data_IF_882808788961
#
_entry.id   IF_882808788961
#
_cell.length_a   1.000
_cell.length_b   1.000
_cell.length_c   1.000
_cell.angle_alpha   90.00
_cell.angle_beta   90.00
_cell.angle_gamma   90.00
#
_symmetry.space_group_name_H-M   'P 1'
#
loop_
_entity.id
_entity.type
_entity.pdbx_description
1 polymer ?
#
# COMPACT_ATOMS: atom_id res chain seq x y z
N UNK A 1 -31.81 2.45 17.55
CA UNK A 1 -30.72 2.82 17.65
C UNK A 1 -29.91 1.84 16.45
N UNK A 2 -29.90 2.28 15.33
CA UNK A 2 -28.49 1.72 14.42
C UNK A 2 -27.31 2.15 14.95
N UNK A 3 -26.42 1.39 15.32
CA UNK A 3 -24.70 1.53 15.44
C UNK A 3 -24.49 1.95 13.77
N UNK A 4 -23.57 2.60 13.64
CA UNK A 4 -22.99 3.44 12.47
C UNK A 4 -21.70 2.93 12.78
N UNK A 5 -21.44 1.30 12.92
CA UNK A 5 -19.91 0.76 12.78
C UNK A 5 -19.23 1.58 11.63
N UNK A 6 -18.64 2.92 11.37
CA UNK A 6 -18.01 3.13 10.03
C UNK A 6 -16.39 1.82 10.60
N UNK A 7 -16.64 1.01 9.39
CA UNK A 7 -15.82 -0.32 9.80
C UNK A 7 -14.54 0.55 8.94
N UNK A 8 -13.33 0.57 9.93
CA UNK A 8 -11.80 1.21 9.33
C UNK A 8 -11.77 0.02 8.79
N UNK A 9 -11.38 0.21 7.52
CA UNK A 9 -11.06 -0.42 6.34
C UNK A 9 -9.58 -0.25 6.38
N UNK A 10 -8.53 -0.23 6.86
CA UNK A 10 -7.35 -0.46 7.49
C UNK A 10 -6.38 -1.17 7.89
N UNK A 11 -5.74 -2.04 6.90
CA UNK A 11 -4.80 -3.21 7.71
C UNK A 11 -3.79 -2.73 8.09
N UNK A 12 -3.84 -3.12 9.87
CA UNK A 12 -2.71 -2.88 10.06
C UNK A 12 -1.76 -4.23 10.10
N UNK A 13 -0.35 -3.51 10.47
CA UNK A 13 1.00 -4.26 10.21
C UNK A 13 1.51 -4.27 11.89
N UNK A 14 1.72 -5.90 11.88
CA UNK A 14 2.17 -6.53 12.91
C UNK A 14 3.55 -7.07 12.97
N UNK A 15 4.46 -6.39 13.54
CA UNK A 15 5.91 -7.27 13.65
C UNK A 15 5.76 -8.37 14.78
N UNK A 16 5.91 -9.96 14.19
CA UNK A 16 6.01 -10.79 15.27
C UNK A 16 6.56 -11.73 16.17
N UNK A 17 7.02 -10.85 17.32
CA UNK A 17 8.23 -11.45 17.82
C UNK A 17 7.94 -12.27 19.18
N UNK A 18 6.54 -11.91 19.70
CA UNK A 18 6.08 -12.90 20.75
C UNK A 18 5.11 -13.80 20.37
N UNK A 19 4.79 -14.34 21.49
CA UNK A 19 4.09 -15.77 21.42
C UNK A 19 2.54 -15.48 20.91
N UNK A 20 2.04 -14.52 21.00
CA UNK A 20 0.47 -13.93 20.92
C UNK A 20 0.79 -13.95 19.70
N UNK A 21 1.29 -12.73 19.01
CA UNK A 21 1.76 -12.66 17.78
C UNK A 21 1.92 -13.40 16.76
N UNK A 22 2.70 -14.37 17.16
CA UNK A 22 2.95 -15.52 16.30
C UNK A 22 1.93 -16.21 16.27
N UNK A 23 0.88 -16.61 17.04
CA UNK A 23 -0.63 -17.22 16.92
C UNK A 23 -1.55 -16.53 16.13
N UNK A 24 -0.96 -14.85 15.58
CA UNK A 24 -2.24 -14.71 14.54
C UNK A 24 -1.64 -15.31 13.15
N UNK A 25 0.09 -15.05 12.76
CA UNK A 25 0.48 -15.90 12.04
C UNK A 25 -0.34 -17.46 11.51
N UNK A 26 0.28 -18.22 12.33
CA UNK A 26 -0.68 -19.76 12.52
C UNK A 26 -1.51 -19.90 12.39
N UNK A 27 -2.51 -18.97 12.96
CA UNK A 27 -3.93 -18.58 12.39
C UNK A 27 -4.08 -18.86 11.14
N UNK A 28 -3.65 -17.88 10.40
CA UNK A 28 -3.41 -17.22 8.48
C UNK A 28 -3.35 -18.82 8.05
N UNK A 29 -1.95 -19.28 8.24
CA UNK A 29 -1.50 -20.35 7.85
C UNK A 29 -2.31 -21.88 8.04
N UNK A 30 -2.93 -22.01 9.15
CA UNK A 30 -3.94 -23.49 9.53
C UNK A 30 -5.00 -23.03 8.47
N UNK A 31 -5.40 -21.81 8.35
CA UNK A 31 -6.88 -21.40 7.38
C UNK A 31 -6.60 -21.14 6.11
N UNK A 32 -5.43 -20.57 6.03
CA UNK A 32 -5.19 -20.55 4.21
C UNK A 32 -4.40 -21.43 3.39
N UNK A 33 -3.17 -22.43 4.38
CA UNK A 33 -2.80 -23.45 4.07
C UNK A 33 -3.10 -24.75 3.94
N UNK A 34 -3.19 -25.16 5.37
CA UNK A 34 -3.46 -26.26 5.86
C UNK A 34 -5.18 -26.82 5.68
N UNK A 35 -5.80 -26.45 5.90
CA UNK A 35 -7.26 -26.66 5.33
C UNK A 35 -7.38 -26.60 4.06
N UNK A 36 -6.59 -25.58 3.39
CA UNK A 36 -7.20 -25.49 1.84
C UNK A 36 -6.67 -26.29 0.99
N UNK A 37 -5.32 -26.93 1.30
CA UNK A 37 -4.38 -27.83 0.83
C UNK A 37 -4.08 -29.47 1.46
N UNK A 38 -5.13 -29.23 2.38
CA UNK A 38 -4.81 -30.96 2.89
C UNK A 38 -3.34 -31.10 3.53
N UNK A 39 -3.04 -29.90 3.86
CA UNK A 39 -1.40 -30.19 4.68
C UNK A 39 -0.91 -30.82 5.76
N UNK A 40 -1.05 -31.57 6.64
CA UNK A 40 -0.95 -32.22 7.80
C UNK A 40 0.08 -30.90 8.70
N UNK A 41 0.15 -30.27 10.04
CA UNK A 41 0.20 -29.36 10.57
C UNK A 41 1.92 -29.80 10.67
N UNK A 42 2.19 -30.93 10.88
CA UNK A 42 3.70 -30.89 10.97
C UNK A 42 4.45 -31.15 9.87
N UNK A 43 4.26 -30.79 8.80
CA UNK A 43 4.58 -30.40 7.05
C UNK A 43 4.42 -29.04 6.84
N UNK A 44 3.58 -28.21 7.87
CA UNK A 44 3.31 -26.83 7.43
C UNK A 44 4.33 -25.96 8.67
N UNK A 45 4.84 -26.52 9.80
CA UNK A 45 5.31 -25.92 10.89
C UNK A 45 6.37 -26.66 11.34
N UNK A 46 7.95 -26.36 10.86
CA UNK A 46 8.91 -26.51 10.89
C UNK A 46 9.75 -26.37 11.42
N UNK A 47 11.44 -27.27 11.33
CA UNK A 47 12.36 -26.08 12.45
C UNK A 47 12.03 -25.12 12.04
N UNK A 48 12.07 -24.05 11.04
CA UNK A 48 12.24 -22.57 11.19
C UNK A 48 11.21 -21.78 11.94
N UNK A 49 9.91 -22.47 12.05
CA UNK A 49 9.34 -21.84 13.14
C UNK A 49 9.69 -22.17 14.96
N UNK A 50 10.91 -21.86 14.87
CA UNK A 50 11.54 -21.78 16.37
C UNK A 50 11.71 -20.19 16.64
N UNK A 51 12.78 -19.96 17.54
CA UNK A 51 13.22 -18.96 18.41
C UNK A 51 14.33 -18.39 17.11
N UNK A 52 14.11 -16.84 17.30
CA UNK A 52 15.21 -15.87 15.91
C UNK A 52 14.11 -15.86 14.97
N UNK A 53 13.04 -16.59 14.32
CA UNK A 53 12.20 -16.54 13.57
C UNK A 53 10.93 -15.01 13.77
N UNK A 54 11.35 -14.11 12.37
CA UNK A 54 10.25 -13.69 12.00
C UNK A 54 9.01 -13.38 11.64
N UNK A 55 7.96 -13.00 12.17
CA UNK A 55 6.64 -13.18 11.26
C UNK A 55 6.15 -11.69 11.34
N UNK A 56 5.51 -11.34 9.90
CA UNK A 56 4.63 -10.01 9.51
C UNK A 56 2.98 -10.58 9.73
N UNK A 57 2.63 -9.89 10.44
CA UNK A 57 0.71 -10.28 10.48
C UNK A 57 0.15 -9.17 10.04
N UNK A 58 -0.68 -9.10 9.16
CA UNK A 58 -2.07 -7.96 8.72
C UNK A 58 -3.01 -8.20 9.33
N UNK A 59 -3.54 -7.31 9.71
CA UNK A 59 -4.74 -7.41 10.30
C UNK A 59 -5.86 -6.76 9.96
N UNK A 60 -7.14 -7.26 9.68
CA UNK A 60 -8.41 -6.06 9.55
C UNK A 60 -9.09 -6.11 10.66
N UNK A 61 -9.26 -5.25 11.22
CA UNK A 61 -10.03 -4.74 12.72
C UNK A 61 -9.69 -5.86 14.03
N UNK A 62 -8.17 -5.68 13.95
CA UNK A 62 -7.56 -7.03 15.24
C UNK A 62 -7.56 -8.24 14.73
N UNK A 63 -8.48 -8.59 13.33
CA UNK A 63 -8.38 -10.36 13.38
C UNK A 63 -7.15 -10.44 12.34
N UNK A 64 -6.27 -11.48 12.40
CA UNK A 64 -5.21 -11.91 11.10
C UNK A 64 -5.75 -12.01 9.69
N UNK A 65 -5.00 -11.39 9.21
CA UNK A 65 -5.71 -11.55 7.34
C UNK A 65 -4.92 -12.28 6.68
N UNK A 66 -3.62 -12.19 6.84
CA UNK A 66 -2.58 -12.33 5.97
C UNK A 66 -1.11 -12.20 7.21
N UNK A 67 -0.20 -13.34 6.44
CA UNK A 67 1.18 -13.35 6.99
C UNK A 67 2.15 -13.50 5.99
N UNK A 68 3.18 -13.32 6.55
CA UNK A 68 4.70 -13.79 6.28
C UNK A 68 5.89 -13.81 7.57
N UNK A 69 6.32 -15.27 6.71
CA UNK A 69 7.44 -15.28 7.89
C UNK A 69 8.98 -15.60 7.42
N UNK A 70 10.22 -15.17 7.90
CA UNK A 70 11.40 -15.24 7.42
C UNK A 70 12.26 -15.58 8.51
N UNK A 71 13.30 -16.03 8.49
CA UNK A 71 14.21 -16.02 9.26
C UNK A 71 15.62 -16.20 8.86
N UNK A 72 16.75 -15.84 9.58
CA UNK A 72 18.21 -15.80 9.28
C UNK A 72 18.67 -17.22 8.63
N UNK A 73 18.83 -17.42 7.02
CA UNK A 73 19.47 -18.33 6.24
C UNK A 73 20.74 -18.73 6.35
N UNK A 74 21.21 -17.63 7.05
CA UNK A 74 23.14 -17.66 7.24
C UNK A 74 23.63 -16.54 5.77
N UNK A 75 24.96 -16.80 5.97
CA UNK A 75 25.20 -15.36 5.17
C UNK A 75 24.96 -14.40 4.37
N UNK A 76 24.49 -13.62 5.56
CA UNK A 76 23.86 -12.67 5.82
C UNK A 76 22.29 -12.63 4.41
N UNK A 77 21.66 -13.78 4.31
CA UNK A 77 20.58 -14.13 3.89
C UNK A 77 19.04 -14.38 4.87
N UNK A 78 18.56 -13.46 4.37
CA UNK A 78 16.90 -14.03 5.04
C UNK A 78 16.06 -14.65 4.21
N UNK A 79 15.31 -15.52 4.77
CA UNK A 79 14.44 -16.73 3.89
C UNK A 79 13.55 -16.60 4.15
N UNK A 80 12.25 -16.11 3.37
CA UNK A 80 11.10 -15.23 3.49
C UNK A 80 10.37 -16.71 2.81
N UNK A 81 9.17 -17.00 3.05
CA UNK A 81 8.31 -18.06 3.23
C UNK A 81 6.92 -17.97 4.04
N UNK A 82 6.47 -19.11 3.83
CA UNK A 82 4.89 -18.80 4.53
C UNK A 82 3.88 -17.80 4.17
N UNK A 83 4.24 -17.17 2.85
CA UNK A 83 3.36 -16.44 2.61
C UNK A 83 1.72 -17.05 2.24
N UNK A 84 0.91 -16.47 3.14
CA UNK A 84 -0.54 -16.79 2.98
C UNK A 84 -1.02 -15.13 3.32
N UNK A 85 -2.17 -15.70 2.29
CA UNK A 85 -3.82 -14.26 2.20
C UNK A 85 -4.98 -15.47 2.75
N UNK A 86 -5.73 -14.94 3.53
CA UNK A 86 -6.87 -15.53 3.75
C UNK A 86 -7.66 -15.22 2.49
N UNK A 87 -8.69 -16.79 1.84
CA UNK A 87 -9.33 -16.83 0.34
C UNK A 87 -10.22 -15.00 0.15
N UNK A 88 -10.85 -15.06 1.21
CA UNK A 88 -11.68 -13.60 1.05
C UNK A 88 -11.16 -12.52 1.00
N UNK A 89 -9.82 -12.33 1.20
CA UNK A 89 -8.73 -10.73 1.49
C UNK A 89 -8.11 -11.05 0.23
N UNK A 90 -7.82 -12.55 -0.92
CA UNK A 90 -7.11 -12.12 -1.74
C UNK A 90 -7.53 -10.83 -2.96
N UNK A 91 -6.17 -10.89 -3.72
CA UNK A 91 -6.55 -9.69 -4.79
C UNK A 91 -6.38 -8.74 -4.45
N UNK A 92 -6.31 -8.17 -2.91
CA UNK A 92 -6.45 -6.68 -2.33
C UNK A 92 -4.88 -6.02 -2.28
N UNK A 93 -3.87 -6.67 -2.58
CA UNK A 93 -2.42 -6.37 -2.74
C UNK A 93 -1.49 -7.08 -1.45
N UNK A 94 -2.75 -8.07 -0.26
CA UNK A 94 -2.00 -8.02 1.00
C UNK A 94 -0.87 -8.77 1.17
N UNK A 95 -0.52 -9.89 0.10
CA UNK A 95 0.83 -10.76 -0.18
C UNK A 95 1.99 -9.93 -0.41
N UNK A 96 1.59 -8.93 -1.56
CA UNK A 96 2.95 -7.85 -1.78
C UNK A 96 3.33 -6.90 -0.78
N UNK A 97 2.15 -6.30 0.60
CA UNK A 97 2.41 -5.74 1.79
C UNK A 97 3.05 -6.79 2.43
N UNK A 98 2.38 -7.53 3.21
CA UNK A 98 3.61 -8.36 3.84
C UNK A 98 4.91 -8.88 3.56
N UNK A 99 5.30 -9.35 2.28
CA UNK A 99 6.60 -9.22 2.09
C UNK A 99 7.53 -7.89 1.81
N UNK A 100 6.73 -6.89 1.42
CA UNK A 100 7.78 -5.74 1.48
C UNK A 100 8.04 -5.54 3.12
N UNK A 101 7.35 -5.81 3.70
CA UNK A 101 7.16 -5.29 5.27
C UNK A 101 8.57 -6.37 5.77
N UNK A 102 8.20 -7.50 5.50
CA UNK A 102 9.77 -8.51 5.80
C UNK A 102 10.74 -8.27 5.22
N UNK A 103 10.61 -7.30 4.08
CA UNK A 103 12.25 -6.77 3.17
C UNK A 103 12.42 -6.00 3.77
N UNK A 104 11.70 -4.69 4.30
CA UNK A 104 11.96 -3.39 5.19
C UNK A 104 12.64 -4.13 6.53
N UNK A 105 12.02 -5.17 7.28
CA UNK A 105 12.41 -5.34 8.69
C UNK A 105 13.68 -6.59 8.37
N UNK A 106 14.19 -6.87 7.42
CA UNK A 106 14.71 -7.59 7.12
C UNK A 106 16.34 -6.62 7.22
N UNK A 107 15.99 -5.61 6.07
CA UNK A 107 17.07 -4.53 6.05
C UNK A 107 17.06 -4.55 6.93
N UNK A 108 16.51 -3.78 8.43
CA UNK A 108 16.86 -3.07 9.45
C UNK A 108 17.90 -3.61 10.49
N UNK A 109 17.56 -5.47 10.14
CA UNK A 109 18.17 -6.22 11.14
C UNK A 109 19.38 -6.64 10.41
N UNK A 110 19.68 -5.65 9.30
CA UNK A 110 21.31 -5.52 8.84
C UNK A 110 21.27 -6.84 7.17
N UNK A 111 20.25 -7.25 6.80
CA UNK A 111 19.94 -8.27 5.61
C UNK A 111 20.55 -7.44 4.51
N UNK A 112 20.75 -7.57 3.65
CA UNK A 112 21.29 -7.57 2.37
C UNK A 112 20.77 -8.23 1.31
N UNK A 113 20.16 -9.40 1.40
CA UNK A 113 19.29 -10.28 0.29
C UNK A 113 18.40 -10.98 1.12
N UNK A 114 17.34 -11.31 0.36
CA UNK A 114 16.01 -12.03 0.55
C UNK A 114 15.65 -13.08 -0.07
N UNK A 115 15.28 -14.22 0.32
CA UNK A 115 15.13 -15.53 -0.51
C UNK A 115 13.92 -16.13 -0.65
N UNK A 116 13.14 -16.76 -1.51
CA UNK A 116 12.40 -16.95 -1.22
C UNK A 116 12.11 -18.31 -2.02
N UNK A 117 11.27 -19.52 -1.40
CA UNK A 117 10.76 -20.61 -2.65
C UNK A 117 9.67 -20.63 -3.04
N UNK A 118 9.82 -19.70 -4.41
CA UNK A 118 8.38 -19.96 -5.22
C UNK A 118 7.82 -20.73 -5.20
N UNK A 119 6.62 -21.33 -5.18
CA UNK A 119 5.67 -22.08 -5.95
C UNK A 119 5.71 -21.51 -7.72
N UNK A 120 6.17 -22.48 -8.62
CA UNK A 120 6.25 -22.22 -10.34
C UNK A 120 5.33 -20.85 -10.32
N UNK A 121 3.61 -21.49 -10.06
CA UNK A 121 2.68 -20.61 -10.59
C UNK A 121 2.65 -19.28 -9.96
N UNK A 122 3.64 -18.97 -8.57
CA UNK A 122 3.57 -17.92 -8.09
C UNK A 122 4.98 -17.00 -8.53
N UNK A 123 5.27 -17.58 -9.13
CA UNK A 123 7.02 -16.85 -9.77
C UNK A 123 6.46 -15.46 -10.48
N UNK A 124 5.71 -15.20 -11.25
CA UNK A 124 5.16 -13.56 -11.39
C UNK A 124 4.85 -12.95 -10.95
N UNK A 125 4.17 -13.07 -9.20
CA UNK A 125 4.45 -12.47 -8.22
C UNK A 125 5.75 -12.10 -7.61
N UNK A 126 6.44 -12.66 -7.80
CA UNK A 126 7.43 -12.69 -6.97
C UNK A 126 8.11 -11.46 -7.78
N UNK A 127 8.34 -11.59 -8.80
CA UNK A 127 8.84 -11.32 -10.21
C UNK A 127 9.11 -9.79 -10.27
N UNK A 128 7.22 -8.93 -9.64
CA UNK A 128 6.70 -7.95 -9.75
C UNK A 128 7.17 -7.24 -8.73
N UNK A 129 8.05 -8.08 -7.21
CA UNK A 129 8.50 -7.52 -6.33
C UNK A 129 9.88 -7.13 -6.19
N UNK A 130 10.54 -7.33 -7.77
CA UNK A 130 11.80 -7.55 -8.15
C UNK A 130 12.90 -8.47 -7.83
N UNK A 131 12.22 -9.66 -7.29
CA UNK A 131 12.84 -11.07 -6.92
C UNK A 131 13.18 -11.80 -8.66
N UNK A 132 14.53 -12.38 -8.30
CA UNK A 132 14.50 -13.10 -9.45
C UNK A 132 14.83 -14.64 -9.58
N UNK A 133 14.80 -15.05 -10.49
CA UNK A 133 15.44 -16.51 -10.58
C UNK A 133 16.66 -16.56 -10.51
N UNK A 134 16.94 -17.75 -9.55
CA UNK A 134 18.30 -17.75 -9.56
C UNK A 134 19.05 -18.90 -10.26
N UNK A 135 18.01 -19.85 -10.22
CA UNK A 135 18.37 -21.07 -10.85
C UNK A 135 16.73 -21.59 -11.81
N UNK A 136 17.29 -21.89 -12.82
CA UNK A 136 16.16 -22.78 -13.65
C UNK A 136 15.15 -24.28 -13.04
N UNK A 137 16.14 -24.82 -12.34
CA UNK A 137 15.48 -25.76 -11.67
C UNK A 137 14.76 -25.80 -10.87
N UNK A 138 13.67 -26.71 -11.17
CA UNK A 138 12.26 -27.11 -10.25
C UNK A 138 12.72 -28.24 -9.38
N UNK A 139 12.49 -28.02 -7.98
CA UNK A 139 12.35 -28.73 -7.07
C UNK A 139 10.57 -28.96 -6.19
N UNK A 140 10.73 -29.97 -5.73
CA UNK A 140 9.90 -30.19 -4.60
C UNK A 140 9.90 -29.62 -2.99
N UNK A 141 8.58 -28.73 -2.66
CA UNK A 141 9.21 -28.61 -1.34
C UNK A 141 7.85 -28.69 -0.84
N UNK A 142 7.33 -29.95 0.24
CA UNK A 142 5.75 -30.53 0.01
C UNK A 142 4.79 -30.97 -1.10
N UNK A 143 3.87 -30.23 -1.65
CA UNK A 143 2.97 -30.84 -1.95
C UNK A 143 3.44 -30.20 -3.90
N UNK A 144 3.95 -29.06 -3.81
CA UNK A 144 4.64 -27.96 -4.32
C UNK A 144 5.88 -28.01 -5.04
N UNK A 145 5.46 -27.64 -6.62
CA UNK A 145 6.54 -27.40 -7.00
C UNK A 145 7.06 -25.98 -7.15
N UNK A 146 8.84 -25.82 -7.02
CA UNK A 146 8.77 -25.20 -6.26
C UNK A 146 10.43 -24.12 -7.18
N UNK A 147 10.64 -22.83 -7.25
CA UNK A 147 11.87 -22.30 -7.60
C UNK A 147 12.52 -21.15 -6.91
N UNK A 148 14.09 -21.26 -6.53
CA UNK A 148 14.41 -20.29 -5.96
C UNK A 148 14.38 -19.17 -6.42
N UNK A 149 14.24 -18.10 -6.08
CA UNK A 149 14.24 -16.49 -5.85
C UNK A 149 15.24 -15.73 -5.16
N UNK A 150 16.07 -14.50 -5.37
CA UNK A 150 16.29 -13.82 -4.39
C UNK A 150 16.19 -12.20 -5.02
N UNK A 151 16.19 -11.54 -3.90
CA UNK A 151 16.37 -10.19 -4.20
C UNK A 151 17.26 -9.86 -3.36
N UNK A 152 18.00 -8.65 -3.74
CA UNK A 152 19.14 -8.02 -3.40
C UNK A 152 18.36 -6.10 -2.30
N UNK A 153 18.78 -6.92 -1.29
CA UNK A 153 17.76 -5.47 -0.07
C UNK A 153 18.69 -4.23 -0.42
N UNK A 154 18.04 -3.21 -0.82
CA UNK A 154 18.73 -1.95 -0.83
C UNK A 154 17.82 -0.79 0.14
N UNK A 155 18.01 0.52 -0.03
CA UNK A 155 18.22 1.51 1.41
C UNK A 155 16.44 1.81 1.07
N UNK A 156 16.20 1.70 -0.14
CA UNK A 156 14.60 2.39 -0.93
C UNK A 156 13.56 1.19 -0.38
N UNK A 157 14.19 -0.09 -0.31
CA UNK A 157 13.48 -1.06 0.45
C UNK A 157 12.34 -1.12 1.70
N UNK A 158 13.34 -0.60 2.34
CA UNK A 158 13.22 -0.03 4.18
C UNK A 158 12.59 0.86 3.81
N UNK A 159 12.48 2.20 2.94
CA UNK A 159 11.69 3.18 2.73
C UNK A 159 10.13 3.16 2.95
N UNK A 160 9.44 3.63 4.06
CA UNK A 160 7.74 3.86 3.94
C UNK A 160 7.76 5.22 3.14
N UNK A 161 7.06 4.89 1.84
CA UNK A 161 6.64 5.68 0.68
C UNK A 161 5.01 6.52 0.95
N UNK A 162 5.44 7.65 0.25
CA UNK A 162 3.84 8.47 0.45
C UNK A 162 3.49 8.48 -0.88
N UNK A 163 2.13 8.83 -1.08
CA UNK A 163 1.53 9.05 -2.40
C UNK A 163 1.28 10.74 -1.67
N UNK A 164 1.62 11.33 -2.63
CA UNK A 164 0.91 13.26 -2.86
C UNK A 164 0.77 13.47 -3.84
N UNK A 165 -0.53 14.45 -4.11
CA UNK A 165 -0.59 15.22 -4.91
C UNK A 165 -0.02 15.87 -5.72
N UNK A 166 0.60 15.84 -7.30
CA UNK A 166 1.18 16.25 -7.62
C UNK A 166 1.71 17.69 -7.56
N UNK A 167 0.67 18.58 -7.44
CA UNK A 167 0.61 20.18 -7.44
C UNK A 167 1.55 20.50 -5.94
N UNK A 168 1.51 18.96 -5.11
CA UNK A 168 1.87 19.25 -4.06
C UNK A 168 3.46 19.54 -3.90
N UNK A 169 3.98 18.63 -4.57
CA UNK A 169 5.35 18.22 -4.91
C UNK A 169 6.19 19.01 -5.80
N UNK A 170 5.52 19.96 -7.00
CA UNK A 170 5.64 20.80 -7.49
C UNK A 170 6.46 20.27 -9.15
N UNK A 171 7.34 21.25 -9.56
CA UNK A 171 8.11 20.57 -10.45
C UNK A 171 7.31 20.61 -11.77
N UNK A 172 6.49 20.47 -11.55
CA UNK A 172 5.15 19.95 -13.12
C UNK A 172 4.10 21.08 -12.88
N UNK A 173 3.77 22.01 -14.05
CA UNK A 173 2.05 22.57 -13.68
C UNK A 173 1.14 21.45 -14.02
N UNK A 174 0.66 21.11 -13.13
CA UNK A 174 -0.63 20.20 -13.23
C UNK A 174 -2.11 20.86 -12.67
N UNK A 175 -2.08 22.15 -11.60
CA UNK A 175 -2.83 22.46 -11.55
C UNK A 175 -4.02 23.01 -12.93
N UNK A 176 -5.30 22.97 -12.28
CA UNK A 176 -6.40 23.17 -13.26
C UNK A 176 -6.26 24.81 -14.03
N UNK A 177 -6.05 25.84 -13.10
CA UNK A 177 -5.50 27.05 -13.64
C UNK A 177 -4.36 27.66 -13.99
N UNK A 178 -3.77 26.82 -14.18
CA UNK A 178 -1.65 26.83 -14.49
C UNK A 178 -0.88 27.04 -13.77
N UNK A 179 -1.68 27.63 -12.53
CA UNK A 179 -0.84 27.69 -11.23
C UNK A 179 -0.29 26.70 -10.32
N UNK A 180 0.82 27.31 -9.64
CA UNK A 180 2.02 26.43 -8.97
C UNK A 180 1.60 26.72 -7.42
N UNK A 181 1.37 25.50 -6.62
CA UNK A 181 1.02 26.16 -5.23
C UNK A 181 1.87 24.38 -4.37
N UNK A 182 3.56 24.83 -4.71
CA UNK A 182 4.02 23.62 -3.53
C UNK A 182 4.06 23.78 -2.67
N UNK A 183 4.03 22.57 -1.88
CA UNK A 183 4.40 22.58 -0.43
C UNK A 183 5.45 23.14 0.11
N UNK A 184 5.75 24.06 0.93
CA UNK A 184 6.95 24.28 1.38
C UNK A 184 6.87 23.67 3.45
N UNK A 185 6.00 22.84 4.01
CA UNK A 185 6.45 22.56 5.14
C UNK A 185 7.79 22.12 5.44
N UNK A 186 8.57 21.88 6.34
CA UNK A 186 9.71 21.38 6.47
C UNK A 186 9.69 20.03 6.18
N UNK A 187 9.03 19.23 7.02
CA UNK A 187 8.87 17.89 6.82
C UNK A 187 8.81 17.06 5.51
N UNK A 188 7.84 17.62 4.66
CA UNK A 188 7.45 17.31 3.52
C UNK A 188 8.66 17.72 2.26
N UNK A 189 9.27 18.86 2.77
CA UNK A 189 10.46 18.98 2.11
C UNK A 189 11.33 18.38 2.18
N UNK A 190 11.96 17.52 3.54
CA UNK A 190 12.53 16.57 4.00
C UNK A 190 12.04 14.96 3.11
N UNK A 191 10.87 14.96 3.08
CA UNK A 191 10.45 13.48 2.83
C UNK A 191 10.75 13.54 1.59
N UNK A 192 10.24 14.91 0.62
CA UNK A 192 10.73 14.44 -1.08
C UNK A 192 12.54 14.63 -1.41
N UNK A 193 13.30 15.01 -0.35
CA UNK A 193 14.44 14.94 -0.36
C UNK A 193 15.01 13.61 0.28
N UNK A 194 14.56 12.63 1.15
CA UNK A 194 14.66 11.48 1.07
C UNK A 194 14.05 10.14 -0.13
N UNK A 195 13.29 11.11 -1.33
CA UNK A 195 12.63 10.03 -2.54
C UNK A 195 11.56 9.07 -1.64
N UNK A 196 10.70 9.78 -0.46
CA UNK A 196 9.57 8.84 0.18
C UNK A 196 8.27 9.14 -0.61
N UNK A 197 8.57 10.38 -1.64
CA UNK A 197 6.79 11.03 -2.09
C UNK A 197 6.62 10.61 -3.45
N UNK A 198 5.73 10.05 -3.52
CA UNK A 198 5.22 9.91 -4.93
C UNK A 198 4.18 10.17 -5.64
N UNK A 199 4.53 11.79 -6.33
CA UNK A 199 3.52 12.02 -6.99
C UNK A 199 2.61 11.63 -8.23
N UNK A 200 1.31 12.51 -7.99
CA UNK A 200 0.43 11.66 -9.02
C UNK A 200 -0.43 13.23 -8.66
N UNK A 201 -0.95 13.70 -10.34
CA UNK A 201 -2.03 14.36 -10.08
C UNK A 201 -2.84 13.24 -11.53
N UNK A 202 -4.27 12.80 -10.73
CA UNK A 202 -4.87 12.07 -11.15
C UNK A 202 -6.15 12.52 -12.28
N UNK A 203 -6.30 13.91 -12.09
CA UNK A 203 -6.81 14.57 -13.07
C UNK A 203 -6.69 15.08 -14.64
N UNK A 204 -4.96 14.69 -14.44
CA UNK A 204 -3.92 14.98 -15.27
C UNK A 204 -3.76 13.33 -16.35
N UNK A 205 -3.46 12.76 -15.28
CA UNK A 205 -3.48 11.26 -15.68
C UNK A 205 -4.65 10.35 -16.33
N UNK A 206 -5.85 11.31 -15.75
CA UNK A 206 -6.93 11.23 -16.20
C UNK A 206 -7.40 10.87 -17.91
N UNK A 207 -6.41 11.80 -18.21
CA UNK A 207 -6.37 12.71 -19.61
C UNK A 207 -6.72 14.20 -20.21
N UNK A 208 -6.72 14.97 -18.55
CA UNK A 208 -7.44 16.42 -18.88
C UNK A 208 -6.16 16.92 -18.60
N UNK A 209 -6.13 18.15 -20.06
CA UNK A 209 -5.48 19.01 -20.08
C UNK A 209 -5.12 19.89 -18.88
N UNK A 210 -3.89 20.81 -18.88
CA UNK A 210 -3.88 21.59 -17.87
C UNK A 210 -2.98 23.29 -18.68
N UNK A 211 -3.93 24.33 -18.54
CA UNK A 211 -5.08 24.80 -18.03
C UNK A 211 -6.23 24.21 -18.41
N UNK A 212 -7.37 23.84 -17.65
CA UNK A 212 -8.31 22.95 -17.69
C UNK A 212 -9.71 23.90 -17.14
N UNK A 213 -11.10 23.59 -17.41
CA UNK A 213 -11.94 24.49 -16.88
C UNK A 213 -12.50 24.02 -15.62
N UNK A 214 -12.34 24.93 -14.52
CA UNK A 214 -12.56 24.31 -13.03
C UNK A 214 -14.12 23.09 -13.20
N UNK A 215 -13.81 22.38 -12.35
CA UNK A 215 -14.62 20.90 -12.26
C UNK A 215 -15.29 20.69 -10.32
N UNK A 216 -16.43 20.15 -10.54
CA UNK A 216 -16.58 19.89 -9.23
C UNK A 216 -17.65 18.88 -8.88
N UNK A 217 -17.86 18.15 -7.61
CA UNK A 217 -18.80 16.78 -7.70
C UNK A 217 -20.25 17.28 -7.51
N UNK A 218 -20.90 16.53 -8.29
CA UNK A 218 -22.33 16.54 -8.04
C UNK A 218 -22.89 15.50 -7.88
N UNK A 219 -22.96 14.97 -6.91
CA UNK A 219 -23.10 13.64 -6.58
C UNK A 219 -22.21 12.69 -6.88
N UNK A 220 -22.26 11.61 -7.65
CA UNK A 220 -21.65 10.55 -8.35
C UNK A 220 -20.54 11.36 -9.11
N UNK A 221 -20.89 12.38 -9.46
CA UNK A 221 -20.81 13.06 -10.90
C UNK A 221 -19.04 13.88 -10.83
N UNK A 222 -18.66 14.45 -11.70
CA UNK A 222 -17.56 15.19 -11.74
C UNK A 222 -17.91 16.12 -13.14
N UNK A 223 -18.42 17.02 -13.09
CA UNK A 223 -19.01 18.06 -13.62
C UNK A 223 -18.21 19.21 -13.83
N UNK A 224 -17.54 19.86 -15.14
CA UNK A 224 -16.68 21.23 -15.52
C UNK A 224 -17.72 22.39 -15.68
N UNK A 225 -17.21 23.51 -15.05
CA UNK A 225 -17.75 25.44 -14.89
C UNK A 225 -18.56 25.14 -16.12
N UNK A 226 -18.12 24.57 -17.41
CA UNK A 226 -18.96 24.17 -18.88
C UNK A 226 -19.80 23.78 -19.13
N UNK A 227 -20.37 22.28 -18.16
CA UNK A 227 -21.30 21.54 -18.05
C UNK A 227 -20.97 20.59 -18.56
N UNK A 228 -19.43 19.96 -19.11
CA UNK A 228 -19.04 19.03 -19.15
C UNK A 228 -18.80 18.33 -18.13
N UNK A 229 -19.78 16.59 -18.92
CA UNK A 229 -19.00 15.72 -17.97
C UNK A 229 -17.50 14.86 -17.92
N UNK A 230 -16.85 15.29 -16.90
CA UNK A 230 -15.64 14.78 -16.79
C UNK A 230 -15.55 13.50 -15.94
N UNK A 231 -16.70 12.77 -15.98
CA UNK A 231 -16.44 11.61 -14.48
C UNK A 231 -15.68 10.41 -14.67
N UNK A 232 -15.60 10.21 -15.77
CA UNK A 232 -14.98 9.34 -17.00
C UNK A 232 -13.29 9.33 -16.36
N UNK A 233 -12.63 10.48 -17.01
CA UNK A 233 -11.42 11.15 -16.75
C UNK A 233 -11.18 11.11 -14.97
N UNK A 234 -11.70 11.60 -14.23
CA UNK A 234 -11.50 11.71 -12.94
C UNK A 234 -11.66 10.00 -12.78
N UNK A 235 -12.41 9.30 -12.33
CA UNK A 235 -12.39 7.66 -12.46
C UNK A 235 -11.28 7.31 -12.69
N UNK A 236 -10.85 7.75 -13.72
CA UNK A 236 -9.40 6.80 -14.30
C UNK A 236 -8.36 7.11 -13.33
N UNK A 237 -8.38 8.61 -13.42
CA UNK A 237 -7.10 8.87 -12.46
C UNK A 237 -7.22 8.08 -11.31
N UNK A 238 -8.12 8.64 -10.85
CA UNK A 238 -8.37 7.33 -9.25
C UNK A 238 -7.80 6.52 -9.10
N UNK A 239 -8.52 5.67 -10.08
CA UNK A 239 -7.88 3.79 -10.37
C UNK A 239 -6.51 4.23 -10.43
N UNK A 240 -5.93 4.88 -11.26
CA UNK A 240 -4.80 5.21 -11.08
C UNK A 240 -3.57 5.46 -9.74
N UNK A 241 -4.44 6.25 -9.05
CA UNK A 241 -3.55 6.47 -7.93
C UNK A 241 -3.54 5.37 -6.80
N UNK A 242 -4.74 4.55 -6.73
CA UNK A 242 -4.96 3.00 -5.91
C UNK A 242 -3.84 2.33 -6.12
N UNK A 243 -3.46 2.26 -7.65
CA UNK A 243 -2.76 1.32 -8.60
C UNK A 243 -1.46 1.60 -8.01
N UNK A 244 -0.65 2.98 -8.09
CA UNK A 244 0.46 3.61 -7.66
C UNK A 244 0.77 3.40 -6.38
N UNK A 245 0.01 4.13 -5.14
CA UNK A 245 -0.47 3.67 -4.34
C UNK A 245 -0.36 2.15 -3.48
N UNK A 246 -1.08 1.23 -3.66
CA UNK A 246 -0.39 -0.33 -3.98
C UNK A 246 0.34 -0.66 -4.67
N UNK A 247 0.99 -0.52 -5.55
CA UNK A 247 2.26 -0.95 -6.37
C UNK A 247 3.42 -0.51 -5.27
N UNK A 248 3.46 0.62 -4.76
CA UNK A 248 4.86 1.40 -4.22
C UNK A 248 4.71 0.78 -2.80
N UNK A 249 3.56 0.12 -2.35
CA UNK A 249 3.48 -0.37 -1.14
C UNK A 249 3.46 1.34 -0.31
N UNK A 250 2.53 2.20 -0.59
CA UNK A 250 2.61 3.20 -0.05
C UNK A 250 2.11 3.62 1.60
N UNK A 251 2.54 3.91 2.66
CA UNK A 251 2.27 4.10 3.85
C UNK A 251 0.96 4.54 4.09
N UNK A 252 1.18 5.97 3.63
CA UNK A 252 -0.63 6.68 3.43
C UNK A 252 0.01 7.80 2.43
N UNK A 253 -0.77 8.93 2.20
CA UNK A 253 -1.40 9.45 1.20
C UNK A 253 -1.67 10.91 2.03
N UNK A 254 -0.80 11.91 0.93
CA UNK A 254 -1.12 13.59 1.67
C UNK A 254 -1.07 14.25 0.03
N UNK A 255 -2.70 14.79 0.37
CA UNK A 255 -3.71 15.24 -0.80
C UNK A 255 -3.96 16.92 -0.38
N UNK A 256 -4.16 17.21 -1.43
CA UNK A 256 -4.57 18.71 -1.70
C UNK A 256 -6.05 18.72 -1.62
N UNK A 257 -6.51 19.74 -0.22
CA UNK A 257 -7.64 19.86 -0.13
C UNK A 257 -8.52 20.90 -1.02
N UNK A 258 -9.89 21.00 -0.95
CA UNK A 258 -10.71 21.69 -1.69
C UNK A 258 -10.62 21.19 -3.53
N UNK A 259 -10.03 20.40 -3.78
CA UNK A 259 -10.08 19.50 -5.10
C UNK A 259 -11.38 18.25 -5.37
N UNK A 260 -11.81 18.34 -6.28
CA UNK A 260 -13.00 16.98 -6.66
C UNK A 260 -12.25 15.82 -7.04
N UNK A 261 -11.10 15.99 -7.31
CA UNK A 261 -10.08 14.39 -7.19
C UNK A 261 -9.89 14.53 -5.74
N UNK A 262 -8.83 15.21 -5.04
CA UNK A 262 -8.12 14.96 -3.82
C UNK A 262 -7.92 15.64 -2.56
N UNK A 263 -9.64 16.65 -2.48
CA UNK A 263 -10.01 16.97 -1.70
C UNK A 263 -10.16 15.52 0.07
N UNK A 264 -9.97 15.92 1.27
CA UNK A 264 -9.86 14.77 1.97
C UNK A 264 -10.79 15.29 2.61
N UNK A 265 -11.32 16.63 3.82
CA UNK A 265 -11.71 17.03 4.15
C UNK A 265 -12.97 18.22 3.96
N UNK A 266 -12.81 18.76 2.62
CA UNK A 266 -13.55 19.57 2.17
C UNK A 266 -13.46 19.73 0.63
N UNK A 267 -14.61 19.83 -0.18
CA UNK A 267 -14.97 19.86 -1.47
C UNK A 267 -15.87 21.10 -1.72
N UNK A 268 -15.77 22.13 -2.94
CA UNK A 268 -16.83 22.88 -3.52
C UNK A 268 -18.16 22.15 -3.74
N UNK A 269 -18.72 22.83 -3.72
CA UNK A 269 -20.71 21.65 -3.34
C UNK A 269 -21.22 21.76 -4.56
N UNK A 270 -20.67 21.75 -5.81
CA UNK A 270 -21.05 21.67 -7.03
C UNK A 270 -21.81 22.58 -7.53
N UNK A 271 -22.24 23.89 -6.99
CA UNK A 271 -22.90 24.92 -7.38
C UNK A 271 -21.88 25.97 -8.39
N UNK A 272 -20.69 25.91 -8.18
CA UNK A 272 -19.64 26.91 -9.07
C UNK A 272 -19.94 28.71 -8.30
N UNK A 273 -19.98 28.63 -7.03
CA UNK A 273 -20.56 29.62 -5.80
C UNK A 273 -19.55 29.46 -4.67
N UNK A 274 -18.39 28.63 -4.93
CA UNK A 274 -17.08 28.77 -3.97
C UNK A 274 -18.01 28.84 -2.42
N UNK A 275 -18.68 27.77 -2.72
CA UNK A 275 -19.36 27.44 -1.14
C UNK A 275 -18.81 25.86 -0.74
N UNK A 276 -18.06 25.66 0.24
CA UNK A 276 -17.19 24.59 0.11
C UNK A 276 -18.48 23.54 1.22
N UNK A 277 -18.52 22.13 1.26
CA UNK A 277 -18.99 21.40 2.18
C UNK A 277 -17.73 20.51 2.52
N UNK A 278 -18.20 20.22 3.63
CA UNK A 278 -17.60 18.85 4.35
C UNK A 278 -17.71 17.37 3.27
N UNK A 279 -16.71 16.95 2.55
CA UNK A 279 -16.79 15.95 1.49
C UNK A 279 -15.17 15.55 1.36
N UNK A 280 -15.01 14.59 0.30
CA UNK A 280 -13.77 13.92 -0.35
C UNK A 280 -13.95 14.09 -1.59
N UNK A 281 -12.92 14.41 -2.36
CA UNK A 281 -12.88 13.77 -3.74
C UNK A 281 -12.19 12.19 -4.32
N UNK A 282 -12.88 12.37 -5.98
CA UNK A 282 -13.04 10.87 -5.88
C UNK A 282 -11.81 10.19 -5.59
N UNK A 283 -10.72 10.73 -6.19
CA UNK A 283 -9.24 9.76 -5.85
C UNK A 283 -9.23 9.25 -4.18
N UNK A 284 -9.43 10.57 -3.35
CA UNK A 284 -9.46 10.22 -1.83
C UNK A 284 -10.74 9.49 -1.20
N UNK A 285 -11.68 9.31 -2.04
CA UNK A 285 -12.77 8.58 -1.62
C UNK A 285 -12.08 6.99 -2.50
N UNK A 286 -11.75 6.49 -2.89
CA UNK A 286 -11.15 5.37 -3.92
C UNK A 286 -9.77 5.21 -3.21
N UNK A 287 -9.05 5.62 -2.62
CA UNK A 287 -7.96 5.62 -1.76
C UNK A 287 -8.14 4.78 -0.50
N UNK A 288 -9.26 5.71 0.58
CA UNK A 288 -10.03 5.45 1.47
C UNK A 288 -10.33 4.24 1.73
N UNK A 289 -11.19 3.95 0.10
CA UNK A 289 -11.66 2.53 0.11
C UNK A 289 -10.70 1.17 -0.20
N UNK A 290 -9.92 1.74 -0.67
CA UNK A 290 -8.41 0.33 -0.50
C UNK A 290 -7.74 0.27 0.59
N UNK A 291 -8.18 1.12 1.73
CA UNK A 291 -7.22 0.47 2.82
C UNK A 291 -6.13 2.09 3.09
N UNK A 292 -6.25 2.93 2.64
CA UNK A 292 -4.99 3.94 2.48
C UNK A 292 -5.23 4.64 3.42
N UNK A 293 -4.72 5.39 4.82
CA UNK A 293 -5.11 6.88 5.29
C UNK A 293 -4.38 7.46 4.16
N UNK A 294 -5.75 8.97 4.50
CA UNK A 294 -5.30 10.17 4.02
C UNK A 294 -5.42 10.85 4.93
N UNK A 295 -4.08 11.69 4.61
CA UNK A 295 -3.43 12.99 5.31
C UNK A 295 -4.06 14.24 4.75
N UNK A 296 -4.71 15.78 4.69
CA UNK A 296 -4.85 16.72 4.40
C UNK A 296 -3.23 17.45 3.79
N UNK A 297 -2.85 18.11 3.10
CA UNK A 297 -1.81 19.24 3.10
C UNK A 297 -1.38 19.98 4.12
N UNK A 298 -2.70 20.03 5.18
CA UNK A 298 -2.85 21.48 6.44
C UNK A 298 -2.14 20.28 7.64
N UNK A 299 -2.17 18.79 7.34
CA UNK A 299 -2.07 17.74 8.49
C UNK A 299 -0.85 17.22 8.32
N UNK A 300 0.12 17.82 7.87
CA UNK A 300 1.65 17.23 7.84
C UNK A 300 2.26 16.74 9.15
N UNK A 301 1.92 17.57 9.97
CA UNK A 301 2.65 17.65 11.66
C UNK A 301 1.62 16.09 12.16
N UNK A 302 0.51 15.60 11.97
CA UNK A 302 0.05 14.56 12.47
C UNK A 302 -0.04 13.33 11.13
N UNK A 303 0.40 14.06 9.65
CA UNK A 303 1.21 12.54 9.18
C UNK A 303 2.57 12.46 9.65
N UNK A 304 3.28 13.44 10.15
CA UNK A 304 4.41 12.83 10.56
C UNK A 304 4.73 11.94 12.00
N UNK A 305 3.99 12.34 12.81
CA UNK A 305 3.50 11.01 13.89
C UNK A 305 3.21 9.67 13.77
N UNK A 306 2.54 9.54 12.60
CA UNK A 306 2.14 8.66 11.84
C UNK A 306 2.83 7.67 11.49
N UNK A 307 3.99 8.50 10.65
CA UNK A 307 5.22 7.84 10.02
C UNK A 307 5.51 7.30 11.04
N UNK A 308 6.19 8.18 12.50
CA UNK A 308 6.67 7.50 13.69
C UNK A 308 6.28 6.41 14.34
N UNK A 309 5.20 6.28 14.34
CA UNK A 309 4.36 5.36 14.61
C UNK A 309 4.31 3.57 13.99
N UNK A 310 4.51 4.33 11.96
CA UNK A 310 4.73 2.90 11.53
C UNK A 310 6.52 2.49 11.56
N UNK A 311 7.16 3.36 11.86
CA UNK A 311 8.90 2.85 11.99
C UNK A 311 9.26 2.25 13.36
#
# INVERSE_FOLDING_TARGET
MKNDCTVNNEIDVMRGEEEWQRTGAYSVRIEGMNRQHHIPLREEFDEHDGPGTKYIVLLDDGYPVATCRYYDAGEGVANAGRIVVLPEYRGRGLGAKAVREAERWAYELGFRTIGVDSRVVAVGFYEKLGFHTVSPEVYKSGPFDCKRMMKELEKEDAMLKILTSECLYGGRVVRYDGGEVPETHPTFLKWKEEGRLIPICPEVFGGLPTPRPDSQRQGDKVVACTGVDVTEEYTKGALEAVRLAKENNVAFCIMKQDSPSCGSKFIYDGTFTDTKIPGQGLAVEMLRDAGFKVFAEEDIDEAAKYLEELL
#
